data_IF_989466324765
#
_entry.id   IF_989466324765
#
_cell.length_a   1.000
_cell.length_b   1.000
_cell.length_c   1.000
_cell.angle_alpha   90.00
_cell.angle_beta   90.00
_cell.angle_gamma   90.00
#
_symmetry.space_group_name_H-M   'P 1'
#
loop_
_entity.id
_entity.type
_entity.pdbx_description
1 polymer ?
#
# COMPACT_ATOMS: atom_id res chain seq x y z
N UNK A 1 42.29 -40.24 -9.84
CA UNK A 1 40.36 -40.24 -9.71
C UNK A 1 40.54 -39.81 -7.96
N UNK A 2 40.30 -38.65 -8.00
CA UNK A 2 39.28 -38.58 -6.89
C UNK A 2 38.70 -37.23 -7.02
N UNK A 3 37.08 -37.48 -6.61
CA UNK A 3 35.78 -36.69 -6.87
C UNK A 3 36.04 -36.01 -5.35
N UNK A 4 36.34 -34.61 -5.14
CA UNK A 4 35.99 -33.78 -4.22
C UNK A 4 34.49 -33.01 -4.42
N UNK A 5 33.32 -33.71 -3.84
CA UNK A 5 32.06 -33.23 -3.49
C UNK A 5 32.17 -31.63 -2.50
N UNK A 6 32.07 -30.98 -2.81
CA UNK A 6 32.17 -29.95 -1.63
C UNK A 6 30.52 -29.20 -1.55
N UNK A 7 29.87 -30.08 -1.08
CA UNK A 7 28.83 -29.79 -0.29
C UNK A 7 28.77 -28.39 0.40
N UNK A 8 28.34 -27.29 -0.28
CA UNK A 8 27.78 -25.92 0.55
C UNK A 8 27.15 -26.19 0.71
N UNK A 9 26.73 -26.93 2.13
CA UNK A 9 25.57 -26.23 3.06
C UNK A 9 25.82 -24.90 3.61
N UNK A 10 24.83 -24.16 2.99
CA UNK A 10 24.59 -23.24 3.37
C UNK A 10 23.05 -23.30 4.50
N UNK A 11 24.16 -22.79 5.58
CA UNK A 11 23.53 -22.54 7.31
C UNK A 11 22.05 -21.52 7.24
N UNK A 12 21.25 -22.25 6.67
CA UNK A 12 20.27 -21.00 7.17
C UNK A 12 20.60 -20.99 8.33
N UNK A 13 21.20 -19.60 8.71
CA UNK A 13 21.22 -18.64 9.96
C UNK A 13 20.05 -18.24 10.32
N UNK A 14 18.99 -18.83 10.83
CA UNK A 14 17.69 -18.91 11.70
C UNK A 14 18.17 -17.90 12.44
N UNK A 15 18.08 -16.51 12.21
CA UNK A 15 17.73 -15.25 13.46
C UNK A 15 16.88 -15.95 14.09
N UNK A 16 16.82 -16.71 15.20
CA UNK A 16 16.28 -16.92 16.71
C UNK A 16 16.02 -15.37 17.21
N UNK A 17 15.56 -14.22 16.66
CA UNK A 17 15.42 -13.36 17.70
C UNK A 17 14.85 -13.76 18.90
N UNK A 18 15.32 -13.83 19.94
CA UNK A 18 14.89 -14.29 21.34
C UNK A 18 13.94 -13.14 21.40
N UNK A 19 12.84 -13.67 22.21
CA UNK A 19 11.86 -13.35 22.57
C UNK A 19 12.10 -12.22 23.84
N UNK A 20 12.20 -11.01 23.26
CA UNK A 20 12.56 -10.14 24.40
C UNK A 20 10.89 -9.94 24.83
N UNK A 21 10.39 -10.56 26.09
CA UNK A 21 9.46 -10.25 26.70
C UNK A 21 9.10 -8.58 27.28
N UNK A 22 8.82 -7.85 26.47
CA UNK A 22 8.60 -6.27 26.62
C UNK A 22 7.17 -6.63 26.23
N UNK A 23 6.12 -5.56 26.93
CA UNK A 23 5.01 -5.35 26.40
C UNK A 23 4.79 -4.47 25.21
N UNK A 24 3.89 -5.21 24.49
CA UNK A 24 3.79 -5.02 22.83
C UNK A 24 2.48 -5.73 22.29
N UNK A 25 1.39 -4.67 21.99
CA UNK A 25 0.21 -4.95 21.77
C UNK A 25 0.00 -6.48 20.90
N UNK A 26 -0.56 -6.87 22.01
CA UNK A 26 -0.65 -8.68 21.50
C UNK A 26 -1.50 -8.88 20.17
N UNK A 27 -1.82 -7.98 19.47
CA UNK A 27 -2.65 -8.08 18.32
C UNK A 27 -1.96 -7.96 17.23
N UNK A 28 -0.91 -6.72 17.47
CA UNK A 28 0.78 -7.41 16.25
C UNK A 28 0.79 -8.73 16.46
N UNK A 29 1.79 -8.90 17.57
CA UNK A 29 2.12 -9.85 17.90
C UNK A 29 1.52 -11.45 17.52
N UNK A 30 0.31 -11.92 17.89
CA UNK A 30 -0.76 -12.71 16.78
C UNK A 30 -0.71 -11.89 15.20
N UNK A 31 -0.89 -10.79 14.89
CA UNK A 31 -0.30 -11.03 13.52
C UNK A 31 0.74 -11.49 12.40
N UNK A 32 1.48 -11.04 13.32
CA UNK A 32 3.05 -11.61 12.84
C UNK A 32 3.12 -12.67 12.93
N UNK A 33 2.77 -13.55 13.76
CA UNK A 33 2.64 -14.91 13.88
C UNK A 33 1.71 -15.86 13.11
N UNK A 34 0.70 -15.19 12.41
CA UNK A 34 0.23 -15.56 11.53
C UNK A 34 0.18 -15.37 10.07
N UNK A 35 0.89 -14.10 10.03
CA UNK A 35 0.79 -13.97 8.21
C UNK A 35 2.58 -13.73 8.09
N UNK A 36 3.60 -14.35 7.32
CA UNK A 36 4.31 -14.14 6.85
C UNK A 36 4.71 -13.23 6.09
N UNK A 37 5.61 -12.70 6.00
CA UNK A 37 6.33 -11.49 5.93
C UNK A 37 7.07 -11.78 3.97
N UNK A 38 6.73 -11.50 3.05
CA UNK A 38 7.23 -12.01 1.58
C UNK A 38 7.49 -10.96 1.20
N UNK A 39 8.22 -11.09 0.01
CA UNK A 39 9.13 -10.44 -1.12
C UNK A 39 8.11 -10.44 -2.35
N UNK A 40 7.18 -9.18 -2.91
CA UNK A 40 6.86 -9.32 -3.72
C UNK A 40 7.74 -8.76 -4.74
N UNK A 41 7.98 -9.48 -6.01
CA UNK A 41 8.87 -8.78 -7.43
C UNK A 41 9.02 -7.46 -7.50
N UNK A 42 8.01 -6.53 -7.52
CA UNK A 42 7.74 -5.29 -7.81
C UNK A 42 7.54 -4.22 -6.38
N UNK A 43 6.62 -5.12 -5.34
CA UNK A 43 6.50 -4.40 -4.21
C UNK A 43 6.98 -4.82 -2.93
N UNK A 44 8.17 -5.22 -2.58
CA UNK A 44 8.54 -5.78 -1.75
C UNK A 44 8.00 -6.57 -0.81
N UNK A 45 8.21 -6.06 0.23
CA UNK A 45 7.28 -6.19 1.70
C UNK A 45 6.14 -5.91 1.61
N UNK A 46 5.45 -4.85 1.13
CA UNK A 46 4.36 -4.33 1.28
C UNK A 46 2.97 -4.83 0.96
N UNK A 47 2.82 -5.62 0.55
CA UNK A 47 1.55 -6.57 0.55
C UNK A 47 1.34 -7.66 1.90
N UNK A 48 2.07 -8.12 1.75
CA UNK A 48 2.74 -8.60 3.20
C UNK A 48 2.83 -7.92 4.75
N UNK A 49 3.01 -6.71 4.83
CA UNK A 49 2.37 -5.85 5.51
C UNK A 49 1.10 -5.88 5.75
N UNK A 50 0.54 -5.51 4.46
CA UNK A 50 -0.73 -4.92 4.32
C UNK A 50 -1.90 -6.23 5.03
N UNK A 51 -1.72 -7.55 4.82
CA UNK A 51 -1.90 -8.38 5.13
C UNK A 51 -1.96 -8.91 6.55
N UNK A 52 -0.85 -8.27 7.14
CA UNK A 52 -0.50 -8.41 8.69
C UNK A 52 -1.12 -7.15 9.12
N UNK A 53 -1.06 -6.60 8.79
CA UNK A 53 -1.82 -4.70 9.65
C UNK A 53 -3.45 -5.55 9.46
N UNK A 54 -3.67 -5.89 8.59
CA UNK A 54 -5.43 -6.28 8.54
C UNK A 54 -5.50 -7.23 9.30
N UNK A 55 -4.78 -8.32 9.32
CA UNK A 55 -5.15 -9.33 10.25
C UNK A 55 -5.00 -9.02 12.18
N UNK A 56 -3.96 -7.72 12.34
CA UNK A 56 -3.84 -6.93 13.44
C UNK A 56 -5.24 -6.60 14.04
N UNK A 57 -6.06 -5.63 12.98
CA UNK A 57 -7.12 -5.01 13.28
C UNK A 57 -7.90 -5.81 13.25
N UNK A 58 -8.28 -6.96 12.19
CA UNK A 58 -9.40 -8.13 12.48
C UNK A 58 -9.43 -8.79 13.94
N UNK A 59 -7.97 -9.14 14.45
CA UNK A 59 -8.16 -9.87 15.40
C UNK A 59 -8.66 -8.55 16.84
N UNK A 60 -8.30 -7.41 16.65
CA UNK A 60 -8.61 -6.20 17.30
C UNK A 60 -9.86 -6.22 17.75
N UNK A 61 -10.94 -6.00 16.64
CA UNK A 61 -12.14 -6.12 16.51
C UNK A 61 -13.07 -7.25 16.50
N UNK A 62 -12.46 -8.37 16.62
CA UNK A 62 -13.16 -9.79 16.90
C UNK A 62 -12.97 -9.09 18.79
N UNK A 63 -12.29 -9.21 19.34
CA UNK A 63 -11.85 -8.60 20.59
C UNK A 63 -12.77 -8.15 21.45
N UNK A 64 -12.90 -6.54 20.67
CA UNK A 64 -13.81 -5.64 20.85
C UNK A 64 -14.98 -5.96 21.13
N UNK A 65 -15.89 -7.22 19.77
CA UNK A 65 -16.75 -7.29 19.70
C UNK A 65 -17.50 -8.53 21.15
N UNK A 66 -16.55 -9.02 21.41
CA UNK A 66 -16.38 -10.33 22.58
C UNK A 66 -16.72 -9.12 23.82
N UNK A 67 -15.64 -8.22 24.12
CA UNK A 67 -15.20 -8.14 25.18
C UNK A 67 -16.98 -6.79 25.18
N UNK A 68 -17.95 -6.32 24.21
CA UNK A 68 -19.09 -5.81 23.89
C UNK A 68 -20.16 -6.70 24.60
N UNK A 69 -20.24 -8.12 23.88
CA UNK A 69 -21.23 -8.98 24.05
C UNK A 69 -20.79 -9.50 25.48
N UNK A 70 -19.98 -9.45 26.20
CA UNK A 70 -19.48 -9.98 28.03
C UNK A 70 -20.01 -8.33 28.56
N UNK A 71 -20.03 -7.21 28.19
CA UNK A 71 -20.25 -6.50 29.11
C UNK A 71 -21.94 -6.51 29.11
N UNK A 72 -22.35 -6.18 28.05
CA UNK A 72 -24.09 -6.80 27.77
C UNK A 72 -24.79 -7.38 28.84
N UNK A 73 -24.02 -8.94 28.98
CA UNK A 73 -24.02 -10.14 29.80
C UNK A 73 -23.71 -10.05 31.32
N UNK A 74 -22.89 -9.02 31.65
CA UNK A 74 -22.37 -8.83 32.80
C UNK A 74 -22.97 -7.55 33.88
N UNK A 75 -23.01 -6.56 32.92
CA UNK A 75 -23.86 -4.99 33.53
C UNK A 75 -25.13 -5.34 34.75
N UNK A 76 -25.06 -4.63 35.54
CA UNK A 76 -26.06 -5.04 36.50
C UNK A 76 -27.42 -3.94 35.85
N UNK A 77 -26.93 -2.67 35.23
CA UNK A 77 -28.00 -1.67 34.67
C UNK A 77 -27.16 -1.15 33.50
N UNK A 78 -28.18 -0.47 32.70
CA UNK A 78 -27.85 0.87 31.36
C UNK A 78 -26.62 1.09 32.19
N UNK A 79 -26.57 2.24 33.29
CA UNK A 79 -25.45 2.53 33.21
C UNK A 79 -23.85 2.34 33.91
N UNK A 80 -23.98 0.77 34.20
CA UNK A 80 -22.94 0.15 34.57
C UNK A 80 -22.24 -0.27 33.27
N UNK A 81 -23.15 -0.87 32.44
CA UNK A 81 -22.87 -1.09 30.97
C UNK A 81 -22.08 0.07 29.92
N UNK A 82 -22.65 1.40 29.90
CA UNK A 82 -22.35 2.15 29.26
C UNK A 82 -20.54 2.46 30.42
N UNK A 83 -20.32 2.91 31.44
CA UNK A 83 -19.04 3.21 32.30
C UNK A 83 -18.37 1.88 31.59
N UNK A 84 -18.31 0.58 31.69
CA UNK A 84 -17.60 -0.42 31.70
C UNK A 84 -17.26 -0.32 29.99
N UNK A 85 -18.56 0.03 28.70
CA UNK A 85 -18.21 -0.19 27.43
C UNK A 85 -17.10 1.59 26.64
N UNK A 86 -17.18 2.25 27.79
CA UNK A 86 -16.86 3.68 27.69
C UNK A 86 -14.80 3.21 28.00
N UNK A 87 -14.55 2.78 29.43
CA UNK A 87 -13.65 1.76 30.06
C UNK A 87 -12.59 1.08 29.02
N UNK A 88 -13.31 0.06 28.26
CA UNK A 88 -12.93 -0.61 27.05
C UNK A 88 -12.66 0.08 25.61
N UNK A 89 -13.71 1.29 25.37
CA UNK A 89 -13.15 1.38 24.25
C UNK A 89 -12.09 2.49 24.17
N UNK A 90 -11.92 3.60 25.05
CA UNK A 90 -10.27 4.14 25.18
C UNK A 90 -9.30 3.00 25.41
N UNK A 91 -9.88 1.92 25.45
CA UNK A 91 -8.13 1.13 25.14
C UNK A 91 -8.31 0.06 24.21
N UNK A 92 -9.13 0.32 23.43
CA UNK A 92 -9.29 -0.46 22.37
C UNK A 92 -8.43 0.90 21.48
N UNK A 93 -9.10 1.95 21.14
CA UNK A 93 -8.61 2.86 20.83
C UNK A 93 -6.65 3.40 21.11
N UNK A 94 -6.30 3.20 22.22
CA UNK A 94 -5.33 3.10 22.62
C UNK A 94 -4.25 2.19 22.00
N UNK A 95 -4.49 0.96 21.88
CA UNK A 95 -4.38 -0.18 21.43
C UNK A 95 -4.29 0.15 19.64
N UNK A 96 -5.39 0.48 19.26
CA UNK A 96 -5.47 1.03 17.46
C UNK A 96 -4.11 1.70 17.42
N UNK A 97 -4.28 2.57 18.10
CA UNK A 97 -2.98 3.54 17.75
C UNK A 97 -1.66 2.83 18.08
N UNK A 98 -0.92 2.54 19.02
CA UNK A 98 -0.22 1.37 18.79
C UNK A 98 0.01 0.47 17.46
N UNK A 99 -0.91 -0.29 17.45
CA UNK A 99 -1.20 -0.95 16.01
C UNK A 99 -0.49 0.25 14.60
N UNK A 100 -1.72 1.20 14.26
CA UNK A 100 -0.96 2.07 13.29
C UNK A 100 0.30 2.51 13.65
N UNK A 101 0.54 3.17 14.90
CA UNK A 101 1.94 3.83 14.82
C UNK A 101 3.22 2.82 14.29
N UNK A 102 3.12 1.34 14.87
CA UNK A 102 3.80 -0.09 14.08
C UNK A 102 3.68 -0.08 12.75
N UNK A 103 2.62 -0.21 12.36
CA UNK A 103 2.61 -0.61 10.81
C UNK A 103 3.36 -0.11 10.12
N UNK A 104 2.49 1.72 10.77
CA UNK A 104 2.63 2.84 9.52
C UNK A 104 4.41 3.26 9.68
N UNK A 105 5.38 2.93 10.77
CA UNK A 105 7.00 2.85 10.55
C UNK A 105 7.33 1.51 9.60
N UNK A 106 6.71 0.37 9.45
CA UNK A 106 6.92 -0.43 8.48
C UNK A 106 6.42 0.09 7.29
N UNK A 107 5.48 0.23 6.84
CA UNK A 107 5.31 0.85 5.69
C UNK A 107 6.06 1.78 4.90
N UNK A 108 6.27 2.81 6.02
CA UNK A 108 7.58 3.67 5.61
C UNK A 108 8.59 3.51 5.10
N UNK A 109 9.11 2.35 6.37
CA UNK A 109 10.48 2.00 5.58
C UNK A 109 10.04 1.13 4.58
N UNK A 110 9.56 0.26 4.22
CA UNK A 110 9.59 -0.49 3.51
C UNK A 110 9.45 0.44 2.13
N UNK A 111 8.15 1.26 2.06
CA UNK A 111 8.50 2.01 0.88
C UNK A 111 9.22 3.02 0.38
N UNK A 112 10.36 2.78 1.25
CA UNK A 112 11.25 4.05 1.09
C UNK A 112 12.49 2.83 0.60
N UNK A 113 12.15 1.91 0.32
CA UNK A 113 13.40 0.39 -0.52
C UNK A 113 12.73 0.69 -1.73
N UNK A 114 11.60 1.24 -2.03
CA UNK A 114 10.76 1.33 -3.32
C UNK A 114 11.10 2.57 -3.84
N UNK A 115 11.58 3.85 -3.32
CA UNK A 115 11.90 4.81 -4.23
C UNK A 115 13.10 4.92 -5.20
N UNK A 116 12.05 6.19 -6.32
CA UNK A 116 12.77 5.35 -7.61
C UNK A 116 12.88 4.39 -8.70
N UNK A 117 12.18 3.50 -8.00
CA UNK A 117 12.26 1.75 -8.54
C UNK A 117 10.80 2.08 -10.15
N UNK A 118 11.24 1.90 -10.73
CA UNK A 118 10.14 1.98 -12.18
C UNK A 118 8.76 0.83 -12.22
N UNK A 119 7.91 1.27 -12.02
CA UNK A 119 6.47 0.29 -12.74
C UNK A 119 6.43 0.35 -13.47
N UNK A 120 5.83 -1.32 -14.04
CA UNK A 120 5.52 -1.44 -15.57
C UNK A 120 4.54 -0.91 -15.78
N UNK A 121 4.39 -0.41 -16.99
CA UNK A 121 3.41 0.46 -17.77
C UNK A 121 3.29 0.47 -19.25
N UNK A 122 2.00 0.54 -19.98
CA UNK A 122 1.59 0.60 -21.40
C UNK A 122 1.33 1.68 -21.36
N UNK A 123 1.48 2.22 -22.73
CA UNK A 123 0.30 3.33 -22.84
C UNK A 123 -0.45 3.04 -24.46
N UNK A 124 -1.34 4.18 -24.79
CA UNK A 124 -1.84 4.15 -26.16
C UNK A 124 -1.18 4.74 -27.00
N UNK A 125 -0.61 4.03 -27.74
CA UNK A 125 0.96 4.79 -29.12
C UNK A 125 0.16 5.68 -29.95
N UNK A 126 -1.40 5.74 -29.75
CA UNK A 126 -1.80 6.94 -31.01
C UNK A 126 -2.06 8.00 -29.94
N UNK A 127 -1.49 8.42 -28.85
CA UNK A 127 -1.65 9.54 -28.25
C UNK A 127 0.01 9.52 -27.90
N UNK A 128 0.92 8.77 -26.91
CA UNK A 128 2.23 8.98 -26.44
C UNK A 128 3.27 7.92 -27.19
N UNK A 129 4.30 8.38 -27.31
CA UNK A 129 5.16 7.44 -28.31
C UNK A 129 6.61 7.25 -27.00
N UNK A 130 6.38 7.15 -25.57
CA UNK A 130 6.46 6.56 -24.12
C UNK A 130 5.87 6.86 -22.66
N UNK A 131 6.08 6.28 -21.88
CA UNK A 131 5.54 5.80 -20.44
C UNK A 131 6.76 5.86 -19.82
N UNK A 132 7.00 6.73 -18.55
CA UNK A 132 7.67 6.13 -18.19
C UNK A 132 7.20 6.36 -16.26
N UNK A 133 6.93 5.56 -15.46
CA UNK A 133 6.51 5.11 -14.13
C UNK A 133 7.64 4.89 -12.93
N UNK A 134 7.52 6.00 -11.62
CA UNK A 134 8.16 6.22 -11.12
C UNK A 134 7.78 6.29 -9.36
N UNK A 135 8.47 4.85 -8.79
CA UNK A 135 8.02 5.44 -6.98
C UNK A 135 8.08 6.51 -6.43
N UNK A 136 7.71 7.46 -5.80
CA UNK A 136 8.01 8.57 -5.30
C UNK A 136 8.26 8.00 -3.74
N UNK A 137 7.40 7.75 -3.42
CA UNK A 137 7.33 6.97 -1.57
C UNK A 137 6.17 6.67 -1.45
N UNK A 138 6.00 6.50 -0.04
CA UNK A 138 4.53 6.64 0.60
C UNK A 138 4.38 7.88 0.77
N UNK A 139 3.13 8.09 0.93
CA UNK A 139 2.66 9.66 1.88
C UNK A 139 2.12 9.30 3.19
N UNK A 140 2.77 10.13 4.17
CA UNK A 140 2.09 10.13 5.57
C UNK A 140 0.76 11.11 5.50
N UNK A 141 0.02 10.14 5.92
CA UNK A 141 -1.41 11.05 6.04
C UNK A 141 -1.46 11.29 7.75
N UNK A 142 -1.54 12.50 8.19
CA UNK A 142 -2.19 12.76 9.44
C UNK A 142 -2.96 12.24 10.36
N UNK A 143 -3.32 11.36 10.01
CA UNK A 143 -4.01 10.45 10.59
C UNK A 143 -4.46 9.19 10.51
N UNK A 144 -3.45 8.67 9.38
CA UNK A 144 -3.86 6.88 9.48
C UNK A 144 -2.23 6.53 8.88
N UNK A 145 -2.21 5.02 8.87
CA UNK A 145 -1.38 4.30 8.11
C UNK A 145 -1.23 4.71 7.00
N UNK A 146 0.17 4.93 6.49
CA UNK A 146 0.23 5.06 4.81
C UNK A 146 -0.56 3.67 4.07
N UNK A 147 -1.73 4.32 3.39
CA UNK A 147 -2.23 3.39 2.54
C UNK A 147 -1.96 3.05 1.02
N UNK A 148 -1.02 4.40 1.09
CA UNK A 148 -0.44 3.95 -0.63
C UNK A 148 0.72 4.68 -0.74
N UNK A 149 1.43 4.27 -2.21
CA UNK A 149 2.56 4.46 -2.77
C UNK A 149 2.07 5.66 -3.74
N UNK A 150 2.83 6.89 -3.70
CA UNK A 150 2.62 8.00 -4.16
C UNK A 150 3.64 7.78 -5.95
N UNK A 151 2.99 7.72 -6.97
CA UNK A 151 3.77 7.55 -8.42
C UNK A 151 4.12 8.82 -9.04
N UNK A 152 5.02 8.99 -9.86
CA UNK A 152 5.23 9.74 -10.57
C UNK A 152 5.41 9.11 -12.20
N UNK A 153 4.39 9.54 -13.09
CA UNK A 153 4.08 9.32 -14.61
C UNK A 153 4.99 10.78 -15.68
N UNK A 154 5.96 9.92 -16.14
CA UNK A 154 6.57 10.99 -17.44
C UNK A 154 5.66 10.20 -18.61
N UNK A 155 4.58 11.05 -19.63
CA UNK A 155 4.46 10.73 -20.61
C UNK A 155 4.99 11.74 -21.79
N UNK A 156 5.45 10.98 -22.88
CA UNK A 156 5.72 11.56 -24.48
C UNK A 156 4.76 11.73 -25.48
N UNK A 157 4.49 13.30 -25.64
CA UNK A 157 3.39 12.69 -26.52
C UNK A 157 4.07 12.05 -28.19
N UNK A 158 3.13 11.75 -28.86
CA UNK A 158 3.23 11.41 -30.14
C UNK A 158 2.80 12.07 -31.39
N UNK A 159 2.53 12.84 -31.01
CA UNK A 159 1.87 14.38 -32.10
C UNK A 159 1.58 16.00 -31.32
N UNK A 160 1.37 17.11 -31.82
CA UNK A 160 0.83 17.82 -31.76
C UNK A 160 -0.91 17.91 -31.34
N UNK A 161 -0.76 18.34 -30.20
CA UNK A 161 -2.49 17.97 -29.66
C UNK A 161 -2.68 19.35 -28.53
N UNK A 162 -4.12 19.78 -28.03
CA UNK A 162 -4.38 20.88 -27.55
C UNK A 162 -5.06 20.38 -26.19
N UNK A 163 -5.11 20.29 -24.66
CA UNK A 163 -5.37 19.39 -23.63
C UNK A 163 -5.59 18.73 -23.94
N UNK A 164 -5.00 17.83 -23.72
CA UNK A 164 -5.14 16.10 -23.78
C UNK A 164 -5.98 15.48 -22.42
N UNK A 165 -6.88 14.61 -22.36
CA UNK A 165 -7.28 14.14 -21.45
C UNK A 165 -6.89 12.81 -21.62
N UNK A 166 -6.46 12.63 -20.34
CA UNK A 166 -5.72 11.27 -19.81
C UNK A 166 -6.06 10.85 -18.71
N UNK A 167 -6.24 9.28 -19.09
CA UNK A 167 -7.15 8.25 -18.53
C UNK A 167 -6.10 7.67 -17.98
N UNK A 168 -5.87 6.96 -16.33
CA UNK A 168 -5.05 5.32 -16.00
C UNK A 168 -5.99 4.62 -15.46
N UNK A 169 -5.53 3.43 -16.02
CA UNK A 169 -6.30 2.24 -15.34
C UNK A 169 -5.21 1.47 -15.05
N UNK A 170 -5.40 0.82 -13.69
CA UNK A 170 -4.67 -0.01 -12.92
C UNK A 170 -5.15 -1.49 -13.39
N UNK A 171 -3.96 -2.22 -14.21
CA UNK A 171 -4.30 -3.30 -14.77
C UNK A 171 -3.67 -4.78 -13.72
N UNK A 172 -4.84 -5.92 -13.25
CA UNK A 172 -4.06 -6.85 -12.96
C UNK A 172 -3.38 -8.04 -14.01
N UNK A 173 -2.20 -8.61 -13.10
CA UNK A 173 -1.41 -9.81 -14.27
C UNK A 173 -2.44 -10.38 -15.55
N UNK A 174 -4.00 -10.46 -15.16
CA UNK A 174 -5.00 -11.09 -16.59
C UNK A 174 -5.20 -9.54 -17.18
N UNK A 175 -5.01 -8.87 -17.27
CA UNK A 175 -5.36 -7.27 -18.16
C UNK A 175 -6.56 -6.62 -17.65
N UNK A 176 -7.22 -7.44 -16.74
CA UNK A 176 -8.78 -6.78 -16.13
C UNK A 176 -8.24 -5.51 -15.17
N UNK A 177 -9.51 -3.96 -15.43
CA UNK A 177 -9.14 -3.05 -14.68
C UNK A 177 -9.10 -3.42 -13.12
N UNK A 178 -8.50 -3.27 -12.45
CA UNK A 178 -8.22 -3.54 -10.85
C UNK A 178 -9.47 -2.29 -10.37
N UNK A 179 -9.50 -1.86 -9.17
CA UNK A 179 -10.73 -1.53 -8.14
C UNK A 179 -10.26 -0.21 -8.18
N UNK A 180 -9.25 0.40 -8.59
CA UNK A 180 -8.61 2.07 -9.23
C UNK A 180 -8.73 2.41 -10.42
N UNK A 181 -8.73 3.90 -10.91
CA UNK A 181 -8.09 4.30 -12.10
C UNK A 181 -8.14 5.42 -12.15
N UNK A 182 -8.08 6.67 -13.11
CA UNK A 182 -8.06 7.96 -12.43
C UNK A 182 -8.02 9.06 -14.15
N UNK A 183 -8.29 10.37 -14.00
CA UNK A 183 -8.29 11.02 -15.59
C UNK A 183 -7.69 12.24 -14.69
N UNK A 184 -7.21 12.81 -15.77
CA UNK A 184 -6.60 14.47 -15.66
C UNK A 184 -6.63 14.99 -16.95
N UNK A 185 -6.93 16.14 -16.86
CA UNK A 185 -6.80 17.32 -17.72
C UNK A 185 -5.69 17.84 -17.83
N UNK A 186 -4.94 18.23 -18.88
CA UNK A 186 -3.90 18.83 -19.42
C UNK A 186 -4.21 20.52 -19.24
N UNK A 187 -3.67 21.53 -18.67
CA UNK A 187 -3.59 22.49 -18.75
C UNK A 187 -4.76 23.37 -19.80
N UNK A 188 -5.95 23.08 -19.76
CA UNK A 188 -7.23 23.95 -20.77
C UNK A 188 -6.53 25.23 -21.25
N UNK A 189 -6.97 24.69 -22.58
CA UNK A 189 -6.64 25.56 -24.32
C UNK A 189 -5.29 25.11 -24.15
N UNK A 190 -3.74 24.82 -23.69
CA UNK A 190 -2.51 24.65 -23.69
C UNK A 190 -2.47 23.64 -25.33
N UNK A 191 -1.14 23.99 -26.10
CA UNK A 191 -1.24 23.60 -27.61
C UNK A 191 0.30 22.74 -26.51
N UNK A 192 0.58 21.44 -27.03
CA UNK A 192 1.63 20.79 -27.37
C UNK A 192 1.97 20.11 -27.98
N UNK A 193 3.49 20.06 -28.51
CA UNK A 193 3.95 19.37 -29.79
C UNK A 193 4.73 17.92 -29.35
N UNK A 194 4.64 17.28 -30.86
CA UNK A 194 4.95 15.84 -30.56
C UNK A 194 6.52 16.20 -30.42
N UNK A 195 6.53 15.23 -29.14
CA UNK A 195 7.88 14.81 -27.97
C UNK A 195 7.95 15.83 -26.74
N UNK A 196 6.78 16.47 -26.93
CA UNK A 196 6.70 17.27 -25.22
C UNK A 196 6.18 15.87 -24.08
N UNK A 197 6.85 16.67 -23.07
CA UNK A 197 6.84 15.45 -21.74
C UNK A 197 5.57 16.43 -20.67
N UNK A 198 5.29 15.42 -20.88
CA UNK A 198 3.91 15.35 -19.46
C UNK A 198 4.14 14.87 -18.35
N UNK A 199 4.35 15.42 -17.13
CA UNK A 199 4.58 15.17 -15.87
C UNK A 199 3.34 14.86 -15.32
N UNK A 200 2.57 13.63 -14.66
CA UNK A 200 1.90 13.59 -13.85
C UNK A 200 2.10 13.03 -12.46
N UNK A 201 2.45 14.30 -11.52
CA UNK A 201 2.59 14.25 -10.36
C UNK A 201 1.34 15.22 -9.32
N UNK A 202 1.99 14.21 -7.96
CA UNK A 202 1.17 14.94 -7.27
C UNK A 202 0.88 16.42 -7.04
N UNK A 203 0.14 17.12 -7.27
CA UNK A 203 -0.14 18.84 -7.46
C UNK A 203 -0.36 19.29 -8.48
N UNK A 204 0.11 18.56 -9.37
CA UNK A 204 0.22 19.18 -11.26
C UNK A 204 -1.02 18.69 -11.82
N UNK A 205 -1.97 19.37 -12.32
CA UNK A 205 -3.10 19.18 -13.51
C UNK A 205 -4.14 17.74 -13.02
N UNK A 206 -3.78 17.32 -12.18
CA UNK A 206 -4.99 16.13 -10.88
C UNK A 206 -4.44 15.36 -10.05
N UNK A 207 -4.97 14.74 -9.71
CA UNK A 207 -5.10 13.76 -8.54
C UNK A 207 -3.97 12.94 -8.30
N UNK A 208 -3.46 12.70 -7.72
CA UNK A 208 -1.90 11.88 -7.22
C UNK A 208 -2.26 10.37 -7.95
N UNK A 209 -1.36 10.01 -9.17
CA UNK A 209 -1.34 9.01 -9.43
C UNK A 209 -0.84 7.76 -7.98
N UNK A 210 -1.64 7.02 -7.59
CA UNK A 210 -1.31 6.68 -6.19
C UNK A 210 -1.41 5.12 -6.23
N UNK A 211 -1.50 4.07 -5.79
CA UNK A 211 -1.69 2.46 -6.19
C UNK A 211 -1.56 2.21 -4.19
N UNK A 212 -2.89 1.75 -3.96
CA UNK A 212 -3.11 1.41 -2.18
C UNK A 212 -2.57 0.34 -1.87
N UNK A 213 -2.15 0.14 -1.03
CA UNK A 213 -1.17 -0.93 -0.40
C UNK A 213 -2.03 -2.77 -0.60
N UNK A 214 -3.00 -2.21 -0.36
CA UNK A 214 -4.43 -3.42 0.07
C UNK A 214 -4.81 -4.33 -1.78
N UNK A 215 -4.22 -3.12 -2.92
CA UNK A 215 -3.98 -4.04 -3.81
C UNK A 215 -3.08 -4.13 -4.66
N UNK A 216 -1.66 -4.31 -4.19
CA UNK A 216 -0.67 -4.33 -4.59
C UNK A 216 -0.33 -5.70 -4.95
N UNK A 217 -1.32 -6.46 -4.60
CA UNK A 217 -1.27 -7.99 -4.56
C UNK A 217 -1.51 -8.27 -5.89
N UNK A 218 -2.50 -7.39 -6.24
CA UNK A 218 -3.22 -7.83 -7.73
C UNK A 218 -3.36 -7.02 -8.61
N UNK A 219 -1.93 -5.43 -8.59
CA UNK A 219 -1.56 -4.86 -9.39
C UNK A 219 -0.27 -5.59 -9.92
N UNK A 220 -0.27 -5.45 -11.53
CA UNK A 220 0.68 -5.86 -12.42
C UNK A 220 1.44 -4.66 -13.49
N UNK A 221 0.38 -3.47 -13.63
CA UNK A 221 1.08 -2.64 -14.59
C UNK A 221 -0.68 -1.42 -14.78
N UNK A 222 0.52 -0.15 -15.13
CA UNK A 222 -0.39 0.84 -15.10
C UNK A 222 -0.59 1.12 -16.54
N UNK A 223 -1.95 1.63 -17.12
CA UNK A 223 -1.92 1.88 -18.61
C UNK A 223 -2.49 3.13 -18.80
N UNK A 224 -1.62 4.27 -19.29
CA UNK A 224 -2.35 5.50 -19.77
C UNK A 224 -2.76 5.24 -21.45
N UNK A 225 -3.95 5.89 -21.01
CA UNK A 225 -5.20 6.13 -22.58
C UNK A 225 -5.41 7.74 -22.51
N UNK A 226 -6.40 7.78 -23.36
CA UNK A 226 -7.04 9.56 -23.47
C UNK A 226 -7.94 9.30 -24.60
N UNK A 227 -7.94 10.73 -24.46
CA UNK A 227 -8.65 11.41 -26.13
C UNK A 227 -8.13 12.72 -26.47
N UNK A 228 -8.08 12.89 -27.83
CA UNK A 228 -7.35 14.20 -28.30
C UNK A 228 -8.37 14.96 -28.06
#
# INVERSE_FOLDING_TARGET
>A
MKKIFNCLTVALVGLMIAACSGGGNEFIKEAESKVEIKEDALWGQLPSLADQYKAAKDAMEAAMEKDREEILKSAKDLGDAMKQGEEKSSKYEAKEAEIDTFYSKKFMDAAAKLKDKEVPCSFDEKLFSSAKITILGAEETNQSVPSRLVLKAELVLAYDMTSPYITFDYLNSAGEKGKSSGATYLDKGKKYKAGDKILLEKGQNGGPLMVYFESLKDFNKIHFSGKK
#
